data_IF_438577048738
#
_entry.id   IF_438577048738
#
_cell.length_a   1.000
_cell.length_b   1.000
_cell.length_c   1.000
_cell.angle_alpha   90.00
_cell.angle_beta   90.00
_cell.angle_gamma   90.00
#
_symmetry.space_group_name_H-M   'P 1'
#
loop_
_entity.id
_entity.type
_entity.pdbx_description
1 polymer ?
#
# COMPACT_ATOMS: atom_id res chain seq x y z
N UNK A 1 -16.79 24.44 21.82
CA UNK A 1 -16.23 22.96 21.15
C UNK A 1 -16.64 22.36 20.40
N UNK A 2 -16.03 22.33 18.91
CA UNK A 2 -16.39 21.00 17.95
C UNK A 2 -16.81 19.78 18.46
N UNK A 3 -17.71 19.35 17.76
CA UNK A 3 -17.93 17.73 18.14
C UNK A 3 -16.96 16.92 17.56
N UNK A 4 -16.25 15.87 18.26
CA UNK A 4 -15.32 14.84 17.60
C UNK A 4 -15.80 14.31 15.65
N UNK A 5 -17.54 13.72 15.72
CA UNK A 5 -17.68 14.38 14.28
C UNK A 5 -17.70 14.81 13.12
N UNK A 6 -17.63 16.47 14.10
CA UNK A 6 -17.88 17.24 13.03
C UNK A 6 -15.91 18.06 12.55
N UNK A 7 -15.41 17.55 13.94
CA UNK A 7 -13.66 17.72 13.68
C UNK A 7 -13.56 16.37 12.43
N UNK A 8 -13.85 15.73 12.58
CA UNK A 8 -13.93 14.05 11.66
C UNK A 8 -14.58 14.45 10.33
N UNK A 9 -15.52 15.02 9.93
CA UNK A 9 -16.06 15.87 8.61
C UNK A 9 -14.86 16.68 8.15
N UNK A 10 -14.97 17.66 8.90
CA UNK A 10 -14.06 18.78 8.44
C UNK A 10 -12.38 18.16 7.98
N UNK A 11 -11.92 17.42 8.83
CA UNK A 11 -11.08 16.42 8.57
C UNK A 11 -10.72 16.16 7.10
N UNK A 12 -11.77 15.38 7.22
CA UNK A 12 -12.17 14.25 5.37
C UNK A 12 -12.48 14.99 4.27
N UNK A 13 -12.85 16.50 4.49
CA UNK A 13 -13.46 17.59 3.41
C UNK A 13 -12.36 18.04 3.13
N UNK A 14 -11.31 18.42 4.06
CA UNK A 14 -9.69 18.82 3.71
C UNK A 14 -8.91 17.99 3.17
N UNK A 15 -8.95 16.44 3.63
CA UNK A 15 -8.08 15.76 2.45
C UNK A 15 -8.85 15.54 1.24
N UNK A 16 -10.23 15.70 0.87
CA UNK A 16 -10.57 15.55 -0.33
C UNK A 16 -9.96 16.23 -1.04
N UNK A 17 -10.10 17.63 -0.39
CA UNK A 17 -10.05 18.96 -1.32
C UNK A 17 -8.00 19.01 -1.73
N UNK A 18 -7.44 18.56 -0.89
CA UNK A 18 -6.04 18.13 -1.22
C UNK A 18 -5.74 16.66 -2.59
N UNK A 19 -6.76 16.20 -2.39
CA UNK A 19 -6.67 14.83 -3.46
C UNK A 19 -7.23 15.77 -4.66
N UNK A 20 -8.25 16.47 -4.85
CA UNK A 20 -9.00 17.51 -5.95
C UNK A 20 -7.99 18.18 -6.48
N UNK A 21 -7.01 19.19 -5.76
CA UNK A 21 -6.13 19.77 -6.60
C UNK A 21 -5.07 19.18 -6.59
N UNK A 22 -4.62 18.08 -6.02
CA UNK A 22 -3.17 17.28 -6.62
C UNK A 22 -3.90 16.67 -8.25
N UNK A 23 -4.69 15.87 -7.94
CA UNK A 23 -5.55 15.62 -9.42
C UNK A 23 -5.35 16.52 -10.44
N UNK A 24 -5.35 17.79 -10.31
CA UNK A 24 -5.25 19.31 -11.28
C UNK A 24 -4.34 19.24 -11.65
N UNK A 25 -3.20 19.32 -10.74
CA UNK A 25 -1.46 19.49 -10.90
C UNK A 25 -1.06 18.85 -11.70
N UNK A 26 -1.16 17.14 -11.48
CA UNK A 26 -1.62 16.05 -12.59
C UNK A 26 -1.97 16.24 -14.20
N UNK A 27 -3.12 16.79 -14.27
CA UNK A 27 -3.53 17.03 -15.49
C UNK A 27 -3.11 18.27 -16.41
N UNK A 28 -3.11 19.62 -15.04
CA UNK A 28 -2.33 20.13 -15.43
C UNK A 28 -0.55 20.28 -16.06
N UNK A 29 -0.13 19.11 -15.51
CA UNK A 29 1.63 18.68 -15.81
C UNK A 29 2.48 19.56 -14.88
N UNK A 30 1.68 20.50 -14.11
CA UNK A 30 2.67 21.11 -13.60
C UNK A 30 2.00 21.68 -11.98
N UNK A 31 3.00 22.25 -10.86
CA UNK A 31 2.35 23.11 -9.94
C UNK A 31 3.24 24.06 -9.49
N UNK A 32 2.93 25.27 -8.85
CA UNK A 32 3.40 26.30 -8.33
C UNK A 32 3.56 26.74 -6.95
N UNK A 33 5.15 27.05 -6.45
CA UNK A 33 5.35 26.99 -5.12
C UNK A 33 4.51 28.28 -4.47
N UNK A 34 3.80 28.37 -3.39
CA UNK A 34 3.28 29.82 -2.73
C UNK A 34 4.43 30.97 -2.79
N UNK A 35 6.11 30.61 -2.76
CA UNK A 35 6.63 31.42 -2.59
C UNK A 35 7.64 31.83 -4.11
N UNK A 36 7.41 31.01 -5.19
CA UNK A 36 7.99 31.29 -6.46
C UNK A 36 6.88 31.14 -7.62
N UNK A 37 6.79 32.00 -8.68
CA UNK A 37 6.13 31.94 -9.61
C UNK A 37 6.55 30.98 -10.48
N UNK A 38 7.37 30.81 -10.89
CA UNK A 38 8.27 29.50 -11.73
C UNK A 38 7.37 27.97 -11.35
N UNK A 39 6.70 27.53 -12.69
CA UNK A 39 5.76 26.40 -12.32
C UNK A 39 7.06 25.36 -12.11
N UNK A 40 6.99 24.48 -11.43
CA UNK A 40 7.54 22.80 -11.66
C UNK A 40 6.95 22.04 -12.34
N UNK A 41 7.94 21.55 -13.31
CA UNK A 41 7.05 20.43 -14.61
C UNK A 41 7.11 19.43 -13.96
N UNK A 42 5.77 18.58 -13.94
CA UNK A 42 5.79 17.37 -13.61
C UNK A 42 5.54 15.95 -15.27
N UNK A 43 5.24 16.75 -15.99
CA UNK A 43 4.70 16.28 -17.34
C UNK A 43 5.48 15.07 -17.79
N UNK A 44 7.00 15.74 -18.36
CA UNK A 44 7.67 14.79 -18.31
C UNK A 44 8.17 13.66 -17.37
N UNK A 45 8.56 13.98 -16.03
CA UNK A 45 8.49 12.74 -15.06
C UNK A 45 7.27 11.89 -14.59
N UNK A 46 5.66 12.06 -15.26
CA UNK A 46 4.29 11.47 -15.06
C UNK A 46 5.20 10.38 -16.43
N UNK A 47 5.08 10.48 -17.36
CA UNK A 47 5.25 9.74 -18.47
C UNK A 47 6.51 9.09 -18.70
N UNK A 48 7.82 9.39 -17.83
CA UNK A 48 8.56 8.22 -17.07
C UNK A 48 8.21 7.67 -16.52
N UNK A 49 7.50 7.88 -15.25
CA UNK A 49 6.95 7.20 -14.08
C UNK A 49 5.91 5.93 -15.02
N UNK A 50 5.16 6.77 -15.97
CA UNK A 50 4.03 5.63 -16.63
C UNK A 50 4.34 4.86 -17.24
N UNK A 51 5.21 4.62 -18.12
CA UNK A 51 6.43 4.05 -19.17
C UNK A 51 7.01 3.14 -18.07
N UNK A 52 7.52 3.62 -16.76
CA UNK A 52 8.56 2.07 -16.21
C UNK A 52 8.02 1.87 -15.37
N UNK A 53 6.88 1.78 -15.34
CA UNK A 53 5.74 1.18 -14.19
C UNK A 53 5.85 -0.05 -14.56
N UNK A 54 6.46 -0.99 -13.62
CA UNK A 54 6.23 -2.97 -13.64
C UNK A 54 5.63 -3.41 -12.93
N UNK A 55 5.10 -4.42 -13.72
CA UNK A 55 4.33 -5.53 -12.66
C UNK A 55 5.39 -6.52 -12.56
N UNK A 56 5.16 -6.80 -11.02
CA UNK A 56 5.68 -8.79 -10.35
C UNK A 56 4.87 -8.70 -10.29
N UNK A 57 4.44 -10.08 -11.04
CA UNK A 57 3.17 -11.85 -10.94
C UNK A 57 3.92 -12.52 -9.50
N UNK A 58 2.75 -13.12 -8.80
CA UNK A 58 3.16 -13.69 -7.89
C UNK A 58 4.21 -14.81 -8.26
N UNK A 59 4.19 -15.18 -8.83
CA UNK A 59 5.20 -16.48 -9.72
C UNK A 59 6.21 -15.64 -10.58
N UNK A 60 6.53 -14.90 -10.34
CA UNK A 60 7.36 -14.30 -11.54
C UNK A 60 9.03 -14.65 -10.56
N UNK A 61 9.73 -15.27 -11.33
CA UNK A 61 11.01 -16.10 -10.81
C UNK A 61 11.82 -14.91 -10.78
N UNK A 62 11.94 -13.84 -11.01
CA UNK A 62 12.96 -12.86 -10.66
C UNK A 62 12.85 -12.24 -9.26
N UNK A 63 11.83 -12.44 -8.67
CA UNK A 63 11.78 -11.99 -6.92
C UNK A 63 12.11 -13.30 -6.49
N UNK A 64 11.96 -14.38 -6.67
CA UNK A 64 12.92 -15.91 -6.18
C UNK A 64 14.51 -15.84 -6.53
N UNK A 65 14.84 -15.90 -8.17
CA UNK A 65 15.94 -15.66 -7.92
C UNK A 65 16.94 -14.60 -7.50
N UNK A 66 16.11 -13.57 -6.48
CA UNK A 66 16.90 -12.74 -6.02
C UNK A 66 16.71 -12.84 -4.31
N UNK A 67 15.97 -13.67 -3.89
CA UNK A 67 15.90 -14.43 -2.54
C UNK A 67 17.15 -15.59 -2.62
N UNK A 68 17.55 -16.29 -3.70
CA UNK A 68 18.39 -16.80 -3.28
C UNK A 68 20.07 -16.42 -3.69
N UNK A 69 20.11 -14.87 -4.66
CA UNK A 69 20.96 -14.38 -4.41
C UNK A 69 21.41 -13.42 -3.18
N UNK A 70 21.07 -14.27 -1.86
CA UNK A 70 22.37 -14.22 -0.51
C UNK A 70 23.43 -13.83 -1.22
N UNK A 71 24.06 -12.95 -1.98
CA UNK A 71 25.26 -12.74 -2.10
C UNK A 71 26.58 -13.06 -0.61
N UNK A 72 26.97 -13.98 -0.34
CA UNK A 72 27.61 -14.22 1.06
C UNK A 72 28.08 -12.97 1.56
N UNK A 73 26.99 -12.36 1.98
CA UNK A 73 27.50 -10.99 3.19
C UNK A 73 27.61 -11.76 4.36
N UNK A 74 28.71 -11.73 4.70
CA UNK A 74 29.24 -12.51 6.21
C UNK A 74 28.03 -11.61 7.43
N UNK A 75 27.38 -13.47 7.97
CA UNK A 75 26.29 -13.35 8.73
C UNK A 75 26.30 -12.09 9.75
N UNK A 76 25.61 -11.43 9.65
CA UNK A 76 25.41 -10.38 10.83
C UNK A 76 24.86 -11.41 11.82
N UNK A 77 25.76 -11.51 12.91
CA UNK A 77 24.98 -12.02 13.93
C UNK A 77 23.94 -11.44 14.47
N UNK A 78 22.72 -11.79 14.44
CA UNK A 78 21.00 -11.22 14.95
C UNK A 78 21.39 -10.30 16.35
N UNK A 79 21.68 -9.03 16.38
CA UNK A 79 21.39 -8.27 17.24
C UNK A 79 19.85 -8.51 17.73
N UNK A 80 19.37 -9.11 18.76
CA UNK A 80 18.51 -9.10 19.39
C UNK A 80 17.76 -7.43 19.43
N UNK A 81 17.13 -6.65 18.77
CA UNK A 81 16.80 -5.35 18.95
C UNK A 81 15.75 -5.03 20.40
N UNK A 82 16.39 -5.31 21.29
CA UNK A 82 15.93 -4.21 22.75
C UNK A 82 16.59 -2.96 22.26
N UNK A 83 15.21 -2.10 22.19
CA UNK A 83 15.35 -0.47 21.79
C UNK A 83 16.03 -0.06 22.86
N UNK A 84 17.36 0.09 22.60
CA UNK A 84 18.64 1.64 23.89
C UNK A 84 17.96 3.00 23.07
N UNK A 85 18.12 3.62 24.09
CA UNK A 85 17.67 5.28 23.70
C UNK A 85 19.29 5.88 22.51
N UNK A 86 18.94 6.74 21.56
CA UNK A 86 19.35 7.09 20.47
C UNK A 86 20.95 7.20 20.93
N UNK A 87 21.89 7.17 20.07
CA UNK A 87 23.32 7.32 20.52
C UNK A 87 23.06 8.61 19.61
N UNK A 88 24.86 9.45 20.09
CA UNK A 88 25.00 10.74 19.13
C UNK A 88 25.47 10.04 17.53
N UNK A 89 25.34 11.17 16.69
CA UNK A 89 25.16 11.39 15.28
C UNK A 89 26.86 10.81 14.49
N UNK A 90 26.45 9.90 14.16
CA UNK A 90 28.08 9.33 13.64
C UNK A 90 28.75 10.44 13.01
N UNK A 91 30.18 10.46 12.39
CA UNK A 91 30.67 10.90 11.49
C UNK A 91 30.51 10.51 10.02
N UNK A 92 30.83 11.37 9.17
CA UNK A 92 30.01 11.06 7.63
C UNK A 92 31.42 9.66 7.46
N UNK A 93 30.91 9.27 6.47
CA UNK A 93 31.69 7.97 5.81
C UNK A 93 32.26 8.60 5.01
N UNK A 94 33.79 8.14 4.48
CA UNK A 94 34.93 8.53 3.26
C UNK A 94 33.98 8.62 1.71
N UNK A 95 34.21 9.56 1.43
CA UNK A 95 34.13 9.48 -0.09
C UNK A 95 34.37 8.80 -1.01
N UNK A 96 33.63 7.33 -1.36
CA UNK A 96 34.41 6.23 -2.22
C UNK A 96 33.52 7.26 -3.39
N UNK A 97 34.53 7.22 -4.99
CA UNK A 97 34.31 8.31 -6.16
C UNK A 97 33.35 7.01 -6.79
N UNK A 98 32.47 6.08 -6.38
CA UNK A 98 31.30 5.34 -7.48
C UNK A 98 30.33 5.52 -6.38
N UNK A 99 29.60 6.96 -6.53
CA UNK A 99 28.26 7.11 -5.92
C UNK A 99 27.21 6.96 -6.72
N UNK A 100 27.15 5.60 -7.50
CA UNK A 100 26.01 4.96 -7.65
C UNK A 100 24.74 6.35 -7.12
N UNK A 101 24.34 7.13 -8.13
CA UNK A 101 23.11 8.21 -7.03
C UNK A 101 22.17 7.48 -6.36
N UNK A 102 22.21 7.40 -4.66
CA UNK A 102 21.11 6.59 -3.91
C UNK A 102 19.70 6.97 -4.22
N UNK A 103 19.24 5.93 -5.29
CA UNK A 103 17.79 5.82 -4.92
C UNK A 103 16.94 6.08 -4.02
N UNK A 104 16.21 6.67 -3.68
CA UNK A 104 15.22 6.49 -2.58
C UNK A 104 13.85 5.66 -2.94
N UNK A 105 14.01 4.54 -1.84
CA UNK A 105 13.05 3.66 -2.17
C UNK A 105 12.01 3.60 -0.67
N UNK A 106 10.43 4.25 -1.58
CA UNK A 106 9.41 4.16 -0.83
C UNK A 106 8.69 2.81 -1.20
N UNK A 107 8.07 2.09 0.20
CA UNK A 107 7.33 1.22 0.20
C UNK A 107 5.56 1.85 0.54
N UNK A 108 5.08 1.80 -0.55
CA UNK A 108 3.15 1.77 -0.72
C UNK A 108 2.81 0.64 0.10
N UNK A 109 1.88 0.62 1.41
CA UNK A 109 0.74 -0.54 2.51
C UNK A 109 -0.21 -0.18 1.30
N UNK A 110 -0.18 -0.80 0.23
CA UNK A 110 -1.27 -0.52 -0.94
C UNK A 110 -2.54 -1.21 -0.64
N UNK A 111 -3.48 -0.67 -0.90
CA UNK A 111 -5.22 -1.25 -1.29
C UNK A 111 -4.71 -2.34 -2.62
N UNK A 112 -5.79 -3.54 -2.03
CA UNK A 112 -5.53 -4.68 -3.10
C UNK A 112 -6.50 -4.27 -4.02
N UNK A 113 -7.50 -3.49 -4.04
CA UNK A 113 -8.37 -3.25 -5.20
C UNK A 113 -8.93 -1.41 -5.48
N UNK A 114 -7.75 -0.95 -4.29
CA UNK A 114 -8.37 0.30 -5.26
C UNK A 114 -6.77 1.30 -5.13
N UNK A 115 -6.50 1.77 -6.49
CA UNK A 115 -5.27 2.68 -6.86
C UNK A 115 -5.20 3.81 -5.70
N UNK A 116 -4.26 3.95 -5.41
CA UNK A 116 -4.37 4.93 -3.85
C UNK A 116 -5.62 5.23 -2.97
N UNK A 117 -5.90 4.15 -2.45
CA UNK A 117 -6.67 3.54 -1.56
C UNK A 117 -8.22 4.67 -1.47
N UNK A 118 -8.51 5.19 -0.84
CA UNK A 118 -9.42 5.85 -0.76
C UNK A 118 -9.51 6.76 -0.46
N UNK A 119 -7.90 7.62 -0.94
CA UNK A 119 -7.87 8.96 -1.26
C UNK A 119 -8.90 10.25 -1.07
N UNK A 120 -9.50 9.73 -2.91
CA UNK A 120 -10.25 10.78 -3.36
C UNK A 120 -11.77 11.28 -2.12
N UNK A 121 -12.06 10.14 -1.58
CA UNK A 121 -12.94 10.17 -0.50
C UNK A 121 -12.61 10.43 0.57
N UNK A 122 -11.05 11.33 0.80
CA UNK A 122 -10.46 11.53 2.14
C UNK A 122 -10.49 11.04 3.15
N UNK A 123 -10.38 9.25 2.90
CA UNK A 123 -9.87 8.65 3.28
C UNK A 123 -8.36 8.80 3.88
N UNK A 124 -8.01 8.38 5.29
CA UNK A 124 -6.64 8.88 5.75
C UNK A 124 -5.95 7.24 6.42
N UNK A 125 -4.90 7.19 5.58
CA UNK A 125 -3.91 5.94 5.63
C UNK A 125 -2.74 6.26 4.41
N UNK A 126 -1.36 5.30 5.13
CA UNK A 126 -0.57 5.75 4.55
C UNK A 126 -0.42 6.10 2.58
N UNK A 127 -1.04 5.28 2.26
CA UNK A 127 -1.34 5.22 0.57
C UNK A 127 -2.17 6.11 0.27
N UNK A 128 -3.34 6.57 0.87
CA UNK A 128 -3.69 7.71 0.56
C UNK A 128 -2.92 9.36 0.77
N UNK A 129 -1.88 9.04 2.06
CA UNK A 129 -0.86 9.92 1.92
C UNK A 129 -0.29 10.28 0.68
N UNK A 130 0.65 9.43 0.61
CA UNK A 130 1.28 9.14 -0.93
C UNK A 130 0.69 10.10 -2.55
N UNK A 131 -0.63 9.33 -2.26
CA UNK A 131 -1.08 8.72 -3.47
C UNK A 131 -1.59 10.90 -3.30
N UNK A 132 -1.87 11.37 -2.16
CA UNK A 132 -2.12 13.06 -2.41
C UNK A 132 -0.60 13.70 -2.54
N UNK A 133 0.36 13.53 -2.15
CA UNK A 133 1.62 14.21 -1.89
C UNK A 133 2.40 13.88 -3.29
N UNK A 134 1.92 12.94 -4.73
CA UNK A 134 3.04 12.72 -5.43
C UNK A 134 2.65 12.12 -6.88
N UNK A 135 3.26 12.36 -7.71
CA UNK A 135 2.71 11.02 -9.15
C UNK A 135 2.42 9.83 -8.87
N UNK A 136 2.14 9.58 -7.61
CA UNK A 136 2.26 7.90 -7.30
C UNK A 136 0.65 7.76 -8.40
N UNK A 137 -0.23 8.29 -8.06
CA UNK A 137 -1.37 8.03 -7.92
C UNK A 137 -1.90 7.46 -9.93
N UNK A 138 -0.87 8.25 -10.69
CA UNK A 138 -0.71 8.11 -12.32
C UNK A 138 0.12 6.40 -12.46
N UNK A 139 1.32 6.45 -12.21
CA UNK A 139 1.72 5.12 -11.84
C UNK A 139 0.76 4.22 -11.89
N UNK A 140 -0.16 3.93 -10.34
CA UNK A 140 -1.30 3.12 -9.89
C UNK A 140 -2.11 2.64 -10.82
N UNK A 141 -2.58 3.76 -11.89
CA UNK A 141 -3.63 3.72 -13.02
C UNK A 141 -3.11 3.25 -14.29
N UNK A 142 -1.86 3.54 -14.79
CA UNK A 142 -1.53 2.86 -15.28
C UNK A 142 -1.95 1.21 -15.95
N UNK A 143 -1.72 1.19 -17.28
CA UNK A 143 -2.06 -0.26 -17.69
C UNK A 143 -1.01 -1.48 -16.89
N UNK A 144 0.05 -1.20 -16.95
CA UNK A 144 1.10 -2.20 -16.10
C UNK A 144 0.31 -2.50 -14.41
N UNK A 145 0.29 -1.48 -13.52
CA UNK A 145 -0.52 -1.25 -12.59
C UNK A 145 -1.92 -1.83 -12.41
N UNK A 146 -2.24 -2.00 -13.11
CA UNK A 146 -4.00 -2.74 -13.72
C UNK A 146 -3.64 -4.19 -13.54
N UNK A 147 -2.54 -4.56 -13.50
CA UNK A 147 -2.37 -6.37 -12.99
C UNK A 147 -2.57 -6.29 -12.03
N UNK A 148 -1.77 -5.55 -10.86
CA UNK A 148 -1.41 -5.79 -9.47
C UNK A 148 -2.83 -5.75 -8.82
N UNK A 149 -3.96 -4.89 -9.24
CA UNK A 149 -5.52 -5.18 -8.97
C UNK A 149 -6.12 -5.84 -9.49
N UNK A 150 -5.64 -6.87 -10.72
CA UNK A 150 -6.52 -7.80 -11.11
C UNK A 150 -5.71 -9.26 -10.54
N UNK A 151 -4.59 -9.40 -9.94
CA UNK A 151 -4.32 -10.88 -9.52
C UNK A 151 -5.06 -10.66 -8.12
N UNK A 152 -4.95 -9.46 -7.39
CA UNK A 152 -5.85 -9.68 -6.30
C UNK A 152 -6.94 -9.72 -6.50
N UNK A 153 -8.03 -9.37 -7.45
CA UNK A 153 -9.35 -9.96 -7.51
C UNK A 153 -9.52 -10.96 -8.29
N UNK A 154 -8.46 -11.45 -8.69
CA UNK A 154 -9.04 -12.89 -9.04
C UNK A 154 -8.86 -14.05 -8.61
N UNK A 155 -8.01 -13.54 -7.25
CA UNK A 155 -7.41 -14.54 -5.80
C UNK A 155 -9.03 -15.16 -5.07
N UNK A 156 -9.35 -16.65 -5.29
CA UNK A 156 -10.15 -17.14 -4.63
C UNK A 156 -10.01 -17.20 -3.52
N UNK A 157 -8.50 -17.11 -3.08
CA UNK A 157 -8.62 -17.43 -1.10
C UNK A 157 -8.87 -16.64 -0.19
N UNK A 158 -9.46 -15.50 -0.40
CA UNK A 158 -10.10 -14.31 0.11
C UNK A 158 -8.75 -13.37 0.74
N UNK A 159 -8.53 -13.15 2.05
CA UNK A 159 -8.31 -11.92 2.38
C UNK A 159 -7.08 -12.01 2.91
N UNK A 160 -6.01 -13.19 2.31
CA UNK A 160 -4.50 -12.93 1.97
C UNK A 160 -4.05 -12.71 0.83
N UNK A 161 -4.48 -11.77 0.42
CA UNK A 161 -4.36 -11.17 -1.05
C UNK A 161 -3.09 -11.55 -1.74
N UNK A 162 -1.94 -11.38 -2.92
CA UNK A 162 -1.20 -12.49 -3.73
C UNK A 162 0.12 -11.45 -3.36
N UNK A 163 1.23 -12.23 -3.68
CA UNK A 163 2.32 -11.59 -3.80
C UNK A 163 2.68 -10.59 -5.20
N UNK A 164 2.04 -10.37 -5.84
CA UNK A 164 1.95 -9.38 -6.86
C UNK A 164 2.26 -7.96 -6.53
N UNK A 165 3.51 -6.78 -7.01
CA UNK A 165 3.92 -5.94 -6.64
C UNK A 165 4.02 -4.95 -7.97
N UNK A 166 4.23 -3.66 -7.70
CA UNK A 166 3.79 -2.79 -8.57
C UNK A 166 5.25 -1.64 -8.24
N UNK A 167 6.06 -1.91 -9.31
CA UNK A 167 7.44 -0.79 -9.16
C UNK A 167 6.76 0.18 -10.45
N UNK A 168 6.80 1.61 -8.99
CA UNK A 168 6.63 2.96 -9.89
C UNK A 168 7.94 3.52 -9.75
N UNK A 169 8.81 3.69 -11.02
CA UNK A 169 10.03 4.51 -10.54
C UNK A 169 10.03 5.78 -11.16
N UNK A 170 10.61 6.92 -10.17
CA UNK A 170 10.82 8.33 -10.61
C UNK A 170 9.36 9.08 -9.87
N UNK A 171 8.77 8.25 -9.32
CA UNK A 171 7.83 8.92 -8.77
C UNK A 171 7.57 10.75 -7.53
N UNK A 172 7.29 11.92 -8.32
CA UNK A 172 7.57 12.80 -8.05
C UNK A 172 7.20 13.14 -6.54
N UNK A 173 7.07 13.17 -5.26
CA UNK A 173 6.74 13.52 -4.11
C UNK A 173 6.90 15.65 -4.12
N UNK A 174 5.87 16.22 -3.84
CA UNK A 174 5.42 17.53 -4.09
C UNK A 174 4.40 18.34 -3.00
N UNK A 175 4.14 17.16 -1.86
CA UNK A 175 3.14 17.87 -1.05
C UNK A 175 4.57 17.69 0.75
N UNK A 176 4.24 18.68 1.74
CA UNK A 176 4.32 18.18 3.03
C UNK A 176 3.18 17.60 3.56
N UNK A 177 3.50 17.33 5.01
CA UNK A 177 2.49 16.82 5.59
C UNK A 177 1.42 17.24 6.06
N UNK A 178 1.44 18.63 5.90
CA UNK A 178 -0.26 19.57 6.01
C UNK A 178 -0.56 19.69 4.98
N UNK A 179 0.30 19.22 3.92
CA UNK A 179 -0.39 19.61 2.95
C UNK A 179 -0.46 20.51 1.58
N UNK A 180 0.88 21.46 1.94
CA UNK A 180 1.34 22.59 1.24
C UNK A 180 2.56 22.05 0.25
N UNK A 181 2.37 22.87 -1.20
CA UNK A 181 3.34 22.26 -1.92
C UNK A 181 4.77 22.73 -1.57
N UNK A 182 5.64 21.65 -1.84
CA UNK A 182 7.02 22.22 -2.02
C UNK A 182 7.91 21.86 -2.78
N UNK A 183 9.27 21.79 -2.51
CA UNK A 183 10.06 21.60 -3.64
C UNK A 183 10.12 20.01 -4.50
N UNK A 184 10.14 19.87 -5.31
CA UNK A 184 10.15 18.01 -6.06
C UNK A 184 11.15 17.56 -5.23
N UNK A 185 10.69 16.25 -4.65
CA UNK A 185 11.59 15.19 -4.52
C UNK A 185 11.34 14.18 -5.19
N UNK A 186 12.54 13.26 -5.92
CA UNK A 186 12.05 11.72 -6.64
C UNK A 186 12.36 10.85 -5.57
N UNK A 187 11.59 9.73 -5.89
CA UNK A 187 11.68 8.51 -5.37
C UNK A 187 10.96 7.06 -6.00
N UNK A 188 11.52 6.21 -6.24
CA UNK A 188 11.35 5.10 -6.44
C UNK A 188 10.00 4.03 -5.59
N UNK A 189 8.91 3.68 -6.19
CA UNK A 189 7.59 3.52 -5.08
C UNK A 189 7.29 2.33 -5.37
N UNK A 190 8.00 1.08 -4.57
CA UNK A 190 6.99 -0.51 -4.56
C UNK A 190 5.71 -0.50 -3.75
N UNK A 191 4.78 -0.97 -4.43
CA UNK A 191 3.30 -1.13 -4.13
C UNK A 191 3.11 -2.19 -3.47
N UNK A 192 2.99 -2.92 -2.71
CA UNK A 192 2.51 -4.39 -2.17
C UNK A 192 1.38 -4.06 -1.08
N UNK A 193 0.18 -5.19 -1.30
CA UNK A 193 -1.09 -5.18 -0.41
C UNK A 193 -0.30 -5.85 0.91
N UNK A 194 -0.72 -5.25 1.79
CA UNK A 194 -0.47 -6.02 3.44
C UNK A 194 -1.61 -6.74 3.37
N UNK A 195 -1.74 -8.06 4.11
CA UNK A 195 -2.47 -8.87 4.19
C UNK A 195 -4.04 -8.47 5.08
N UNK A 196 -4.83 -8.41 4.95
CA UNK A 196 -5.91 -7.36 5.85
C UNK A 196 -6.34 -8.66 7.00
N UNK A 197 -5.22 -8.21 8.02
CA UNK A 197 -5.66 -9.02 9.44
C UNK A 197 -6.98 -8.96 9.99
N UNK A 198 -7.67 -7.94 9.81
CA UNK A 198 -9.01 -7.55 10.44
C UNK A 198 -10.32 -8.33 10.08
N UNK A 199 -10.18 -8.44 8.42
CA UNK A 199 -11.11 -9.80 7.77
C UNK A 199 -10.79 -11.15 7.78
N UNK A 200 -8.68 -11.21 7.78
CA UNK A 200 -8.89 -12.56 7.94
C UNK A 200 -8.27 -13.11 9.46
N UNK A 201 -9.01 -12.64 10.36
CA UNK A 201 -9.75 -13.32 11.93
C UNK A 201 -11.19 -13.23 11.71
N UNK A 202 -11.79 -12.03 10.86
CA UNK A 202 -13.22 -13.02 11.02
C UNK A 202 -13.55 -14.14 9.63
N UNK A 203 -12.82 -14.76 8.99
CA UNK A 203 -12.59 -15.33 7.98
C UNK A 203 -12.58 -16.78 8.87
N UNK A 204 -11.11 -16.80 9.55
CA UNK A 204 -10.74 -17.59 10.54
C UNK A 204 -11.53 -18.26 11.70
N UNK A 205 -12.12 -16.86 12.11
CA UNK A 205 -12.98 -17.41 13.49
C UNK A 205 -14.66 -18.05 13.01
N UNK A 206 -15.11 -17.31 11.55
CA UNK A 206 -16.13 -18.14 10.75
C UNK A 206 -15.91 -19.55 10.56
N UNK A 207 -14.41 -19.82 9.65
CA UNK A 207 -14.25 -21.35 9.86
C UNK A 207 -13.90 -22.33 10.70
N UNK A 208 -13.44 -21.49 11.93
CA UNK A 208 -13.70 -22.08 13.64
C UNK A 208 -14.86 -22.46 13.93
N UNK A 209 -15.96 -21.60 14.34
CA UNK A 209 -17.19 -21.53 14.30
C UNK A 209 -17.85 -22.38 13.39
N UNK A 210 -16.83 -22.36 12.18
CA UNK A 210 -17.78 -23.61 11.38
C UNK A 210 -17.60 -25.20 12.06
N UNK A 211 -16.81 -25.25 12.99
CA UNK A 211 -16.50 -26.86 13.47
C UNK A 211 -17.24 -27.09 14.73
N UNK A 212 -18.06 -25.78 15.20
CA UNK A 212 -18.76 -25.99 16.19
C UNK A 212 -20.15 -26.28 16.35
N UNK A 213 -21.04 -26.42 14.75
CA UNK A 213 -22.14 -26.48 14.26
C UNK A 213 -22.93 -27.87 13.80
N UNK A 214 -21.72 -28.92 14.96
CA UNK A 214 -21.98 -30.44 14.35
C UNK A 214 -22.52 -30.95 15.69
N UNK A 215 -22.66 -30.28 16.55
CA UNK A 215 -23.54 -30.69 18.05
C UNK A 215 -25.12 -30.56 17.49
N UNK A 216 -25.75 -29.47 16.92
CA UNK A 216 -26.87 -29.20 16.71
C UNK A 216 -27.38 -30.11 15.93
N UNK A 217 -27.11 -30.55 14.60
CA UNK A 217 -27.39 -31.45 13.51
C UNK A 217 -27.81 -33.10 13.62
N UNK A 218 -26.76 -33.47 14.91
CA UNK A 218 -27.09 -34.75 15.15
C UNK A 218 -28.42 -35.02 15.95
N UNK A 219 -28.58 -33.77 17.23
CA UNK A 219 -30.18 -34.13 17.76
C UNK A 219 -30.96 -34.06 16.88
N UNK A 220 -31.28 -33.28 15.59
CA UNK A 220 -32.32 -33.28 15.06
C UNK A 220 -32.65 -34.46 14.18
N UNK A 221 -31.36 -35.18 13.36
CA UNK A 221 -31.60 -36.59 12.97
C UNK A 221 -31.84 -37.54 13.83
N UNK A 222 -31.37 -37.84 15.16
CA UNK A 222 -31.77 -38.58 16.00
C UNK A 222 -33.30 -38.82 16.81
N UNK A 223 -33.57 -37.60 16.14
CA UNK A 223 -35.19 -37.70 16.85
C UNK A 223 -35.83 -37.38 15.67
N UNK A 224 -35.46 -37.52 14.73
CA UNK A 224 -36.52 -38.54 12.95
C UNK A 224 -37.06 -39.69 13.13
N UNK A 225 -35.55 -40.00 13.28
CA UNK A 225 -35.60 -42.08 13.20
C UNK A 225 -36.14 -42.70 14.10
N UNK A 226 -36.31 -42.12 15.49
CA UNK A 226 -36.69 -42.94 16.77
C UNK A 226 -38.45 -43.03 16.77
N UNK A 227 -38.80 -41.91 15.63
CA UNK A 227 -40.20 -42.28 15.90
C UNK A 227 -41.18 -42.77 14.60
N UNK A 228 -40.23 -43.45 14.02
CA UNK A 228 -40.75 -44.12 12.69
C UNK A 228 -40.84 -46.22 13.45
N UNK A 229 -40.88 -46.61 14.43
CA UNK A 229 -40.83 -47.63 15.08
C UNK A 229 -41.41 -48.13 16.20
N UNK A 230 -42.49 -47.25 16.39
CA UNK A 230 -43.71 -47.14 17.29
C UNK A 230 -45.02 -47.36 17.10
N UNK A 231 -45.24 -47.81 15.41
CA UNK A 231 -46.42 -47.54 15.12
C UNK A 231 -46.69 -49.42 13.65
N UNK A 232 -46.19 -50.22 14.48
CA UNK A 232 -46.73 -51.33 14.18
C UNK A 232 -47.18 -51.99 15.91
#
# INVERSE_FOLDING_TARGET
MTSKGEAYAQKRARLKKLAEQTLQALEDGSYTLPTSAVPRNLAVKINHTEAGTRHYAPDDTALSARSTSTSALARPAYPMCTLPPPPPPPPPPPTSPNLATENIGVLNFASATKPGGGFLTGAQAQEESLARSSTLYRSLTAAPAQAFYAAHNRNSRGEYYTHAMALSPGVVFFRDDAGGWTEPVEADVLTSAAVNAGAARNTLHGRVAGRGGLRSKVSSLWRGELMGVLQE
#
